data_IF_417392509332
#
_entry.id   IF_417392509332
#
_cell.length_a   1.000
_cell.length_b   1.000
_cell.length_c   1.000
_cell.angle_alpha   90.00
_cell.angle_beta   90.00
_cell.angle_gamma   90.00
#
_symmetry.space_group_name_H-M   'P 1'
#
loop_
_entity.id
_entity.type
_entity.pdbx_description
1 polymer ?
#
# COMPACT_ATOMS: atom_id res chain seq x y z
N UNK A 1 21.00 -35.48 28.33
CA UNK A 1 19.67 -35.44 28.03
C UNK A 1 19.50 -34.33 27.14
N UNK A 2 19.51 -34.68 25.87
CA UNK A 2 19.07 -33.75 24.96
C UNK A 2 17.46 -33.59 24.53
N UNK A 3 16.68 -32.42 24.76
CA UNK A 3 15.70 -32.15 24.56
C UNK A 3 15.12 -32.52 23.38
N UNK A 4 14.36 -33.88 23.24
CA UNK A 4 13.93 -34.17 21.30
C UNK A 4 12.92 -32.92 20.97
N UNK A 5 13.64 -32.34 19.86
CA UNK A 5 12.49 -31.04 19.36
C UNK A 5 11.28 -31.55 19.08
N UNK A 6 10.06 -31.14 19.45
CA UNK A 6 8.52 -31.31 19.39
C UNK A 6 8.20 -30.91 17.69
N UNK A 7 8.26 -31.76 16.75
CA UNK A 7 8.79 -31.73 15.32
C UNK A 7 6.93 -31.89 14.92
N UNK A 8 6.43 -30.48 14.55
CA UNK A 8 4.59 -30.32 14.38
C UNK A 8 4.57 -30.68 13.11
N UNK A 9 4.07 -32.07 12.71
CA UNK A 9 3.92 -32.47 11.33
C UNK A 9 1.99 -31.58 10.86
N UNK A 10 2.35 -31.08 9.93
CA UNK A 10 1.77 -30.34 9.40
C UNK A 10 0.18 -31.51 9.26
N UNK A 11 -1.10 -31.13 9.20
CA UNK A 11 -2.17 -32.05 9.43
C UNK A 11 -2.86 -32.19 8.27
N UNK A 12 -2.66 -30.89 7.70
CA UNK A 12 -3.06 -31.36 6.03
C UNK A 12 -2.82 -32.13 5.10
N UNK A 13 -3.98 -32.43 4.43
CA UNK A 13 -3.40 -33.68 3.39
C UNK A 13 -2.86 -32.61 2.20
N UNK A 14 -1.89 -33.58 1.80
CA UNK A 14 -1.06 -33.37 0.82
C UNK A 14 -1.61 -32.94 -1.11
N UNK A 15 -1.33 -32.23 -1.76
CA UNK A 15 -1.46 -31.87 -2.88
C UNK A 15 -0.79 -32.59 -3.66
N UNK A 16 -1.40 -32.72 -5.27
CA UNK A 16 -0.45 -33.08 -6.43
C UNK A 16 -0.14 -32.28 -7.14
N UNK A 17 1.20 -31.78 -7.37
CA UNK A 17 1.59 -31.11 -8.31
C UNK A 17 0.64 -30.91 -10.15
N UNK A 18 0.24 -29.99 -10.57
CA UNK A 18 -0.25 -30.46 -11.49
C UNK A 18 0.63 -30.33 -12.94
N UNK A 19 1.78 -30.11 -12.92
CA UNK A 19 2.76 -29.89 -14.02
C UNK A 19 3.43 -31.75 -14.07
N UNK A 20 4.09 -31.85 -12.92
CA UNK A 20 4.65 -33.66 -13.34
C UNK A 20 3.94 -34.13 -12.05
N UNK A 21 2.55 -34.16 -11.20
CA UNK A 21 2.00 -35.16 -10.49
C UNK A 21 2.80 -35.61 -9.42
N UNK A 22 4.31 -34.83 -8.87
CA UNK A 22 4.63 -35.50 -7.37
C UNK A 22 3.85 -34.54 -6.14
N UNK A 23 3.45 -35.67 -5.15
CA UNK A 23 2.91 -34.67 -4.14
C UNK A 23 3.70 -33.66 -3.52
N UNK A 24 3.05 -32.59 -3.11
CA UNK A 24 3.36 -31.78 -2.60
C UNK A 24 2.88 -30.66 -0.97
N UNK A 25 3.36 -30.55 -0.42
CA UNK A 25 2.67 -29.43 0.80
C UNK A 25 1.51 -29.20 0.21
N UNK A 26 0.01 -28.48 0.98
CA UNK A 26 -0.12 -27.69 0.69
C UNK A 26 -0.20 -26.54 0.77
N UNK A 27 1.00 -25.78 1.26
CA UNK A 27 1.16 -24.54 1.59
C UNK A 27 2.67 -24.49 1.08
N UNK A 28 2.67 -25.48 0.01
CA UNK A 28 4.66 -25.23 -1.23
C UNK A 28 4.16 -24.00 -2.26
N UNK A 29 4.75 -23.19 -1.71
CA UNK A 29 5.06 -22.08 -2.93
C UNK A 29 5.33 -22.57 -4.17
N UNK A 30 6.15 -23.34 -4.25
CA UNK A 30 6.56 -24.46 -5.86
C UNK A 30 7.09 -25.73 -5.20
N UNK A 31 7.17 -26.45 -6.45
CA UNK A 31 7.37 -28.20 -6.60
C UNK A 31 8.50 -28.24 -6.25
N UNK A 32 9.24 -28.96 -5.62
CA UNK A 32 10.65 -29.19 -5.48
C UNK A 32 10.89 -30.73 -6.21
N UNK A 33 10.38 -31.11 -6.68
CA UNK A 33 10.54 -31.74 -7.94
C UNK A 33 10.86 -31.13 -9.37
N UNK A 34 9.86 -30.21 -9.89
CA UNK A 34 9.80 -29.12 -11.11
C UNK A 34 10.03 -28.26 -10.98
N UNK A 35 9.83 -27.21 -9.89
CA UNK A 35 10.47 -26.05 -9.32
C UNK A 35 9.02 -25.42 -10.26
N UNK A 36 8.10 -25.80 -10.56
CA UNK A 36 6.81 -25.38 -10.89
C UNK A 36 6.39 -24.32 -9.99
N UNK A 37 6.54 -22.86 -9.72
CA UNK A 37 5.42 -22.18 -9.14
C UNK A 37 3.93 -22.29 -8.37
N UNK A 38 3.35 -23.03 -7.66
CA UNK A 38 2.10 -22.34 -7.46
C UNK A 38 1.97 -20.91 -6.44
N UNK A 39 1.79 -20.34 -7.21
CA UNK A 39 1.27 -18.83 -7.16
C UNK A 39 -0.06 -19.34 -6.51
N UNK A 40 -0.10 -19.54 -5.17
CA UNK A 40 -1.80 -19.45 -4.64
C UNK A 40 -1.75 -17.66 -4.31
N UNK A 41 -2.36 -16.63 -4.78
CA UNK A 41 -3.05 -15.69 -4.71
C UNK A 41 -4.09 -16.14 -3.54
N UNK A 42 -3.76 -15.53 -2.36
CA UNK A 42 -4.64 -15.65 -1.26
C UNK A 42 -4.43 -16.35 -0.10
N UNK A 43 -2.92 -16.48 0.29
CA UNK A 43 -2.68 -16.71 1.68
C UNK A 43 -2.09 -15.55 2.73
N UNK A 44 -3.18 -13.92 2.54
CA UNK A 44 -3.12 -13.23 3.53
C UNK A 44 -4.57 -13.19 4.15
N UNK A 45 -4.09 -13.84 5.71
CA UNK A 45 -5.25 -13.60 6.24
C UNK A 45 -5.41 -12.61 6.82
N UNK A 46 -5.40 -11.46 6.40
CA UNK A 46 -6.67 -10.33 6.79
C UNK A 46 -7.68 -10.31 6.56
N UNK A 47 -8.79 -9.48 7.40
CA UNK A 47 -10.04 -9.59 7.12
C UNK A 47 -10.57 -8.14 5.80
N UNK A 48 -9.80 -8.73 4.70
CA UNK A 48 -9.54 -7.24 3.31
C UNK A 48 -10.92 -6.72 3.31
N UNK A 49 -10.53 -5.73 3.02
CA UNK A 49 -11.76 -4.32 3.04
C UNK A 49 -11.88 -5.00 1.66
N UNK A 50 -13.16 -5.01 1.25
CA UNK A 50 -13.60 -5.68 -0.38
C UNK A 50 -13.19 -4.70 -1.57
N UNK A 51 -12.37 -5.11 -2.58
CA UNK A 51 -11.77 -5.06 -3.64
C UNK A 51 -12.12 -2.89 -3.79
N UNK A 52 -13.74 -3.37 -3.85
CA UNK A 52 -14.02 -1.45 -4.41
C UNK A 52 -13.34 -0.73 -3.18
N UNK A 53 -13.74 -1.46 -2.54
CA UNK A 53 -13.09 -0.32 -0.80
C UNK A 53 -11.62 -0.03 -1.13
N UNK A 54 -10.55 -1.04 -1.33
CA UNK A 54 -9.42 -0.44 -1.72
C UNK A 54 -9.46 0.86 -3.03
N UNK A 55 -10.44 0.06 -3.65
CA UNK A 55 -10.06 1.36 -4.67
C UNK A 55 -10.84 3.25 -4.20
N UNK A 56 -11.82 2.80 -3.41
CA UNK A 56 -12.13 4.21 -2.82
C UNK A 56 -11.08 4.69 -2.20
N UNK A 57 -10.34 4.45 -1.71
CA UNK A 57 -9.26 4.97 -0.56
C UNK A 57 -8.57 5.26 -1.73
N UNK A 58 -7.55 4.55 -2.90
CA UNK A 58 -6.55 5.23 -3.49
C UNK A 58 -7.30 6.41 -4.11
N UNK A 59 -9.24 6.63 -4.93
CA UNK A 59 -9.33 7.99 -5.09
C UNK A 59 -9.31 8.88 -4.60
N UNK A 60 -9.59 8.46 -3.07
CA UNK A 60 -9.79 9.54 -1.68
C UNK A 60 -8.64 9.95 -1.73
N UNK A 61 -7.48 9.62 -1.49
CA UNK A 61 -6.29 10.15 -1.84
C UNK A 61 -5.46 10.59 -2.59
N UNK A 62 -6.14 10.18 -3.78
CA UNK A 62 -5.94 11.00 -5.12
C UNK A 62 -6.30 12.50 -5.34
N UNK A 63 -7.41 12.48 -4.11
CA UNK A 63 -7.99 13.79 -4.45
C UNK A 63 -8.32 14.50 -3.43
N UNK A 64 -7.27 14.29 -2.13
CA UNK A 64 -6.82 14.76 -1.20
C UNK A 64 -5.73 15.65 -1.45
N UNK A 65 -4.35 14.83 -2.25
CA UNK A 65 -3.21 15.61 -2.75
C UNK A 65 -3.67 16.40 -3.98
N UNK A 66 -4.60 16.19 -4.56
CA UNK A 66 -5.16 17.09 -5.78
C UNK A 66 -5.55 18.02 -5.31
N UNK A 67 -6.84 18.60 -4.19
CA UNK A 67 -6.92 19.24 -3.65
C UNK A 67 -6.24 19.90 -2.93
N UNK A 68 -5.12 19.45 -2.35
CA UNK A 68 -3.78 20.14 -1.18
C UNK A 68 -3.20 20.73 -2.16
N UNK A 69 -2.42 19.86 -3.23
CA UNK A 69 -1.68 21.21 -4.32
C UNK A 69 -2.77 21.89 -5.62
N UNK A 70 -3.68 21.78 -5.98
CA UNK A 70 -4.61 22.80 -6.62
C UNK A 70 -4.73 23.85 -5.96
N UNK A 71 -5.41 23.57 -4.91
CA UNK A 71 -6.16 24.76 -3.62
C UNK A 71 -4.53 25.76 -3.37
N UNK A 72 -3.61 25.32 -2.87
CA UNK A 72 -2.46 25.80 -2.77
C UNK A 72 -1.43 26.89 -3.65
N UNK A 73 -1.74 26.08 -5.36
CA UNK A 73 -1.43 27.09 -6.20
C UNK A 73 -2.47 27.96 -6.34
N UNK A 74 -3.90 27.62 -6.24
CA UNK A 74 -5.31 28.48 -6.89
C UNK A 74 -4.83 29.63 -5.92
N UNK A 75 -5.08 29.32 -4.45
CA UNK A 75 -4.83 30.56 -3.71
C UNK A 75 -3.61 31.63 -3.97
N UNK A 76 -2.34 31.35 -4.10
CA UNK A 76 -1.30 31.80 -4.61
C UNK A 76 -1.74 33.02 -5.63
N UNK A 77 -2.38 32.24 -6.46
CA UNK A 77 -2.29 32.82 -7.85
C UNK A 77 -3.71 33.88 -7.80
N UNK A 78 -4.36 33.51 -7.09
CA UNK A 78 -5.40 34.27 -6.44
C UNK A 78 -5.56 35.70 -5.50
N UNK A 79 -4.33 35.49 -4.72
CA UNK A 79 -3.82 36.02 -3.62
C UNK A 79 -3.84 37.82 -4.23
N UNK A 80 -4.38 38.55 -3.68
CA UNK A 80 -4.33 39.97 -4.11
C UNK A 80 -2.89 40.42 -3.19
N UNK A 81 -2.13 41.09 -3.77
CA UNK A 81 -0.82 41.89 -3.14
C UNK A 81 -1.07 42.39 -2.17
N UNK A 82 -1.27 42.25 -1.44
CA UNK A 82 -1.26 42.80 0.58
C UNK A 82 -1.33 44.45 0.22
N UNK A 83 -1.92 45.72 0.95
CA UNK A 83 -2.11 47.18 0.99
C UNK A 83 -0.40 47.14 1.02
N UNK A 84 0.16 47.99 0.17
CA UNK A 84 1.45 48.53 0.59
C UNK A 84 1.13 49.60 1.30
N UNK A 85 1.75 48.65 3.10
CA UNK A 85 1.51 50.01 4.13
C UNK A 85 2.53 51.17 3.43
N UNK A 86 1.91 52.27 3.27
CA UNK A 86 2.11 53.18 2.18
C UNK A 86 3.79 54.04 2.91
N UNK A 87 4.61 53.92 1.87
CA UNK A 87 5.66 54.80 1.79
C UNK A 87 5.47 55.72 2.50
N UNK A 88 5.97 55.91 4.14
CA UNK A 88 6.15 56.97 4.86
C UNK A 88 6.79 57.54 4.61
N UNK A 89 6.49 58.91 3.76
CA UNK A 89 7.48 60.00 2.63
C UNK A 89 7.51 60.96 4.24
N UNK A 90 9.25 61.12 4.51
CA UNK A 90 8.93 62.11 5.54
C UNK A 90 8.91 63.35 5.46
N UNK A 91 7.81 64.24 5.69
CA UNK A 91 7.52 65.18 5.48
C UNK A 91 8.82 66.19 6.35
N UNK A 92 9.26 66.81 5.51
CA UNK A 92 10.49 67.87 6.72
C UNK A 92 9.57 69.27 6.60
N UNK A 93 9.00 69.69 7.58
CA UNK A 93 8.82 70.87 8.47
C UNK A 93 9.89 72.30 8.54
N UNK A 94 9.97 73.14 8.23
CA UNK A 94 10.76 74.03 8.33
C UNK A 94 10.99 74.58 9.73
#
# INVERSE_FOLDING_TARGET
>A
MSEDPEVYLPTEDPRYCTTCGARVAKLATSCLMCNASFVEEGAEGEEGLPDWARGLVVVLLGVAILAGGGFGLYTLMNSAPGPSDGTLMPTWTP
#
